data_IF_969888839674
#
_entry.id   IF_969888839674
#
_cell.length_a   1.000
_cell.length_b   1.000
_cell.length_c   1.000
_cell.angle_alpha   90.00
_cell.angle_beta   90.00
_cell.angle_gamma   90.00
#
_symmetry.space_group_name_H-M   'P 1'
#
loop_
_entity.id
_entity.type
_entity.pdbx_description
1 polymer ?
#
# COMPACT_ATOMS: atom_id res chain seq x y z
N UNK A 1 -16.61 18.83 16.87
CA UNK A 1 -15.63 19.58 15.69
C UNK A 1 -15.25 18.30 15.12
N UNK A 2 -15.20 17.99 14.04
CA UNK A 2 -14.84 16.95 13.13
C UNK A 2 -13.96 17.26 12.62
N UNK A 3 -12.26 17.11 13.34
CA UNK A 3 -11.31 17.26 12.80
C UNK A 3 -10.68 15.78 11.95
N UNK A 4 -10.14 16.03 11.08
CA UNK A 4 -9.66 15.61 9.66
C UNK A 4 -9.07 13.76 10.36
N UNK A 5 -8.77 14.09 11.32
CA UNK A 5 -7.68 12.67 12.37
C UNK A 5 -8.80 11.98 12.82
N UNK A 6 -10.07 12.14 13.46
CA UNK A 6 -11.25 11.65 13.57
C UNK A 6 -12.22 10.93 12.65
N UNK A 7 -12.14 11.77 11.52
CA UNK A 7 -12.66 11.25 10.52
C UNK A 7 -11.51 10.28 9.66
N UNK A 8 -10.80 10.55 9.24
CA UNK A 8 -9.48 9.48 9.02
C UNK A 8 -9.81 8.34 9.69
N UNK A 9 -9.61 7.99 11.24
CA UNK A 9 -10.18 7.04 11.80
C UNK A 9 -10.77 6.51 11.64
N UNK A 10 -12.58 6.85 11.72
CA UNK A 10 -13.01 6.15 11.49
C UNK A 10 -13.85 5.23 10.20
N UNK A 11 -13.04 5.97 9.04
CA UNK A 11 -13.35 5.06 7.76
C UNK A 11 -12.43 3.74 7.82
N UNK A 12 -11.48 3.61 8.63
CA UNK A 12 -10.16 2.34 9.03
C UNK A 12 -11.31 1.21 9.16
N UNK A 13 -10.72 0.06 8.35
CA UNK A 13 -11.45 -1.52 8.64
C UNK A 13 -11.00 -1.47 10.01
N UNK A 14 -11.03 -2.24 10.98
CA UNK A 14 -10.32 -2.98 12.05
C UNK A 14 -10.55 -4.30 11.62
N UNK A 15 -8.67 -4.79 11.92
CA UNK A 15 -8.08 -5.86 11.70
C UNK A 15 -7.95 -6.80 13.12
N UNK A 16 -9.24 -8.20 13.22
CA UNK A 16 -8.82 -8.50 14.43
C UNK A 16 -7.99 -8.85 14.91
N UNK A 17 -6.66 -9.29 13.87
CA UNK A 17 -5.11 -10.10 13.88
C UNK A 17 -3.86 -8.87 13.97
N UNK A 18 -4.66 -7.63 14.40
CA UNK A 18 -3.70 -6.63 15.09
C UNK A 18 -3.97 -6.49 16.06
N UNK A 19 -3.83 -7.55 17.33
CA UNK A 19 -3.98 -7.38 18.40
C UNK A 19 -2.23 -6.63 19.07
N UNK A 20 -2.57 -5.49 19.32
CA UNK A 20 -1.26 -4.97 20.03
C UNK A 20 -0.91 -5.00 21.21
N UNK A 21 0.25 -6.22 21.79
CA UNK A 21 0.72 -6.94 22.47
C UNK A 21 1.57 -5.10 23.20
N UNK A 22 1.38 -5.80 24.86
CA UNK A 22 2.91 -4.37 25.32
C UNK A 22 4.12 -4.83 25.04
N UNK A 23 4.36 -5.57 24.82
CA UNK A 23 5.92 -6.40 24.03
C UNK A 23 6.16 -5.80 23.20
N UNK A 24 5.26 -5.64 22.06
CA UNK A 24 5.88 -5.42 20.58
C UNK A 24 6.41 -4.03 20.50
N UNK A 25 7.56 -3.83 19.89
CA UNK A 25 8.21 -2.65 19.36
C UNK A 25 7.25 -1.24 18.75
N UNK A 26 7.56 -0.26 19.15
CA UNK A 26 6.88 0.81 18.68
C UNK A 26 6.81 0.91 16.53
N UNK A 27 7.56 0.30 16.25
CA UNK A 27 7.73 0.17 14.46
C UNK A 27 6.61 -0.84 14.37
N UNK A 28 6.06 -2.30 15.37
CA UNK A 28 5.16 -3.36 14.79
C UNK A 28 3.98 -2.82 15.63
N UNK A 29 3.87 -1.56 16.42
CA UNK A 29 2.51 -1.10 16.70
C UNK A 29 2.38 -0.33 16.31
N UNK A 30 3.29 0.39 15.02
CA UNK A 30 2.49 1.36 14.10
C UNK A 30 2.37 0.57 12.49
N UNK A 31 2.94 -0.59 12.65
CA UNK A 31 2.80 -1.17 11.45
C UNK A 31 1.08 -2.09 11.49
N UNK A 32 0.80 -2.34 12.74
CA UNK A 32 -0.54 -3.08 12.61
C UNK A 32 -1.67 -2.21 13.05
N UNK A 33 -1.44 -0.85 13.37
CA UNK A 33 -2.49 0.27 14.14
C UNK A 33 -2.39 1.01 12.91
N UNK A 34 -1.56 1.73 12.50
CA UNK A 34 -1.46 2.71 11.40
C UNK A 34 -1.42 1.77 9.53
N UNK A 35 -0.38 1.21 9.59
CA UNK A 35 0.08 0.64 8.06
C UNK A 35 -0.91 -0.34 7.66
N UNK A 36 -1.41 -1.27 8.41
CA UNK A 36 -1.85 -2.52 7.68
C UNK A 36 -3.94 -1.62 7.42
N UNK A 37 -4.46 -1.36 8.53
CA UNK A 37 -5.44 -0.66 8.33
C UNK A 37 -5.70 0.64 7.12
N UNK A 38 -4.50 1.31 7.01
CA UNK A 38 -4.64 2.31 5.62
C UNK A 38 -4.51 1.46 4.60
N UNK A 39 -3.80 0.49 4.36
CA UNK A 39 -3.33 -0.69 3.17
C UNK A 39 -4.10 -1.36 2.52
N UNK A 40 -5.27 -1.57 3.58
CA UNK A 40 -6.07 -2.35 3.60
C UNK A 40 -7.38 -1.54 2.76
N UNK A 41 -7.53 -0.41 3.55
CA UNK A 41 -8.88 0.50 3.22
C UNK A 41 -8.45 1.35 1.39
N UNK A 42 -7.03 1.47 1.24
CA UNK A 42 -6.54 1.45 0.11
C UNK A 42 -6.54 0.59 -1.03
N UNK A 43 -6.97 -0.54 -0.66
CA UNK A 43 -6.68 -2.03 -1.29
C UNK A 43 -7.17 -1.64 -3.16
N UNK A 44 -8.52 -1.10 -3.12
CA UNK A 44 -9.13 -1.29 -4.26
C UNK A 44 -8.05 0.29 -5.29
N UNK A 45 -8.06 1.42 -4.69
CA UNK A 45 -6.99 2.10 -5.16
C UNK A 45 -5.83 1.58 -6.20
N UNK A 46 -5.12 0.69 -4.80
CA UNK A 46 -3.82 0.23 -5.21
C UNK A 46 -3.72 -0.52 -6.20
N UNK A 47 -4.63 -1.30 -6.53
CA UNK A 47 -4.63 -1.94 -8.04
C UNK A 47 -4.85 -0.98 -9.13
N UNK A 48 -5.49 -0.19 -9.09
CA UNK A 48 -6.31 0.54 -10.11
C UNK A 48 -4.97 1.33 -10.44
N UNK A 49 -4.22 1.90 -9.42
CA UNK A 49 -2.72 2.54 -9.29
C UNK A 49 -1.71 1.69 -10.52
N UNK A 50 -1.78 0.14 -10.34
CA UNK A 50 -0.80 -0.59 -10.27
C UNK A 50 -1.50 -0.71 -12.25
N UNK A 51 -2.45 -0.95 -11.98
CA UNK A 51 -3.15 -1.41 -13.81
C UNK A 51 -2.98 -0.42 -14.60
N UNK A 52 -2.82 0.78 -14.05
CA UNK A 52 -2.64 2.23 -14.93
C UNK A 52 -0.87 2.30 -14.99
N UNK A 53 0.02 1.74 -14.45
CA UNK A 53 1.39 1.61 -14.17
C UNK A 53 1.50 0.58 -15.14
N UNK A 54 0.60 -1.04 -15.75
CA UNK A 54 0.79 -2.12 -16.55
C UNK A 54 0.63 -0.79 -17.48
N UNK A 55 -0.31 -0.69 -18.01
CA UNK A 55 -0.58 0.33 -19.34
C UNK A 55 0.26 1.29 -19.83
N UNK A 56 1.20 2.34 -18.92
CA UNK A 56 1.89 3.16 -18.79
C UNK A 56 3.37 2.02 -19.65
N UNK A 57 3.74 1.31 -19.34
CA UNK A 57 4.28 0.06 -19.63
C UNK A 57 3.91 -1.19 -20.85
N UNK A 58 3.66 -0.16 -22.03
CA UNK A 58 2.97 -0.85 -22.79
C UNK A 58 1.89 -2.51 -23.11
N UNK A 59 1.40 -2.31 -21.83
CA UNK A 59 0.90 -3.59 -21.33
C UNK A 59 1.63 -5.08 -21.12
N UNK A 60 3.13 -4.62 -21.20
CA UNK A 60 4.23 -6.40 -21.07
C UNK A 60 3.81 -7.26 -20.17
N UNK A 61 2.81 -7.15 -19.02
CA UNK A 61 2.75 -7.92 -17.99
C UNK A 61 1.66 -8.83 -18.24
N UNK A 62 0.74 -8.56 -19.22
CA UNK A 62 -0.31 -9.58 -19.68
C UNK A 62 0.12 -10.44 -20.18
N UNK A 63 1.27 -10.60 -21.18
CA UNK A 63 2.05 -11.08 -21.77
C UNK A 63 3.09 -11.84 -21.02
N UNK A 64 2.81 -12.13 -20.04
CA UNK A 64 3.73 -12.56 -18.58
C UNK A 64 3.61 -13.97 -18.13
N UNK A 65 4.08 -15.01 -18.16
CA UNK A 65 3.82 -16.15 -17.04
C UNK A 65 3.64 -15.55 -15.55
N UNK A 66 2.77 -16.27 -15.20
CA UNK A 66 3.01 -15.89 -13.35
C UNK A 66 4.13 -15.78 -12.34
N UNK A 67 5.20 -16.47 -13.08
CA UNK A 67 6.32 -15.96 -12.02
C UNK A 67 6.82 -14.93 -12.44
N UNK A 68 6.61 -14.61 -13.68
CA UNK A 68 7.45 -13.54 -14.03
C UNK A 68 6.55 -11.82 -13.70
N UNK A 69 5.29 -12.35 -13.78
CA UNK A 69 3.90 -11.22 -13.53
C UNK A 69 4.51 -10.98 -11.64
N UNK A 70 4.66 -12.11 -11.03
CA UNK A 70 5.31 -11.49 -9.64
C UNK A 70 6.70 -11.27 -9.56
N UNK A 71 7.52 -11.34 -10.28
CA UNK A 71 8.53 -10.66 -10.51
C UNK A 71 8.71 -9.10 -10.93
N UNK A 72 7.14 -9.23 -11.71
CA UNK A 72 7.01 -7.69 -12.40
C UNK A 72 6.70 -6.64 -11.79
N UNK A 73 5.73 -7.55 -10.36
CA UNK A 73 5.44 -6.83 -9.21
C UNK A 73 6.32 -6.17 -8.47
N UNK A 74 7.08 -6.81 -7.56
CA UNK A 74 8.54 -6.72 -7.04
C UNK A 74 9.45 -5.64 -7.79
N UNK A 75 9.58 -5.84 -8.81
CA UNK A 75 10.45 -4.70 -9.74
C UNK A 75 9.89 -3.06 -9.71
N UNK A 76 8.80 -3.46 -9.81
CA UNK A 76 7.58 -2.19 -10.24
C UNK A 76 8.07 -1.54 -8.78
N UNK A 77 7.73 -1.92 -7.27
CA UNK A 77 7.57 -1.90 -6.09
C UNK A 77 9.46 -1.37 -6.02
N UNK A 78 10.13 -1.85 -6.06
CA UNK A 78 11.82 -2.27 -5.44
C UNK A 78 12.42 -0.88 -6.10
N UNK A 79 12.47 -1.06 -7.51
CA UNK A 79 13.43 -0.54 -8.98
C UNK A 79 12.71 0.76 -9.56
N UNK A 80 11.42 0.97 -9.72
CA UNK A 80 10.61 2.66 -10.03
C UNK A 80 10.60 3.15 -8.76
N UNK A 81 11.49 4.27 -8.50
CA UNK A 81 11.45 5.21 -7.87
C UNK A 81 10.05 6.13 -7.82
N UNK A 82 9.84 6.28 -8.92
CA UNK A 82 8.71 7.64 -9.23
C UNK A 82 7.31 6.44 -8.65
N UNK A 83 7.31 5.76 -9.23
CA UNK A 83 6.05 4.68 -9.11
C UNK A 83 6.11 4.28 -7.80
N UNK A 84 7.38 4.00 -6.91
CA UNK A 84 7.37 3.66 -5.37
C UNK A 84 7.19 5.07 -4.54
N UNK A 85 7.38 6.42 -4.92
CA UNK A 85 7.01 7.60 -4.08
C UNK A 85 5.49 7.68 -4.16
N UNK A 86 5.21 7.39 -5.21
CA UNK A 86 3.58 7.84 -5.27
C UNK A 86 2.79 6.92 -4.70
N UNK A 87 3.29 5.75 -4.44
CA UNK A 87 2.20 5.09 -3.28
C UNK A 87 2.96 5.47 -2.02
N UNK A 88 3.71 5.79 -1.76
CA UNK A 88 4.25 6.14 -0.40
C UNK A 88 3.30 7.84 0.40
N UNK A 89 3.16 8.26 -0.73
CA UNK A 89 2.16 9.77 -0.82
C UNK A 89 0.68 9.33 -0.66
N UNK A 90 0.23 8.18 -1.17
CA UNK A 90 -0.96 7.59 -1.22
C UNK A 90 -1.28 7.29 0.14
N UNK A 91 -0.50 6.62 1.22
CA UNK A 91 -0.56 6.36 2.28
C UNK A 91 -0.28 6.97 3.27
N UNK A 92 0.73 7.81 3.19
CA UNK A 92 1.22 8.79 4.43
C UNK A 92 0.13 9.97 4.13
N UNK A 93 -0.72 10.48 3.33
CA UNK A 93 -1.76 11.11 2.90
C UNK A 93 -3.02 10.88 3.73
N UNK A 94 -3.08 9.61 4.32
CA UNK A 94 -3.95 9.33 4.95
C UNK A 94 -3.44 9.17 6.48
N UNK A 95 -2.23 9.64 7.02
CA UNK A 95 -1.98 9.33 8.44
C UNK A 95 -2.70 10.65 9.10
N UNK A 96 -3.12 10.33 10.32
CA UNK A 96 -3.00 11.88 11.22
C UNK A 96 -2.14 12.31 11.39
N UNK A 97 -2.06 13.43 12.19
CA UNK A 97 -1.11 14.54 12.40
C UNK A 97 0.09 13.55 13.51
N UNK A 98 -0.69 13.00 14.72
CA UNK A 98 0.28 12.19 15.56
C UNK A 98 0.48 11.11 14.76
N UNK A 99 0.08 10.27 13.89
CA UNK A 99 0.94 9.26 13.06
C UNK A 99 2.17 9.90 12.63
N UNK A 100 1.83 11.09 12.01
CA UNK A 100 2.52 11.81 11.05
C UNK A 100 3.90 11.98 11.60
N UNK A 101 4.14 12.92 13.17
CA UNK A 101 5.00 12.92 14.45
C UNK A 101 5.46 11.40 14.46
N UNK A 102 4.95 10.56 14.39
CA UNK A 102 6.32 8.89 15.17
C UNK A 102 6.01 8.45 13.85
N UNK A 103 5.77 8.82 13.04
CA UNK A 103 6.50 8.22 11.33
C UNK A 103 7.70 8.76 10.94
N UNK A 104 7.44 10.27 11.08
CA UNK A 104 9.58 11.21 10.97
C UNK A 104 10.15 10.64 11.94
N UNK A 105 10.03 10.00 13.23
CA UNK A 105 11.14 9.36 13.93
C UNK A 105 11.91 8.55 13.37
N UNK A 106 11.26 7.46 12.66
CA UNK A 106 11.79 6.38 12.03
C UNK A 106 11.38 5.58 10.55
N UNK A 107 11.29 7.34 10.06
CA UNK A 107 10.87 6.73 8.31
C UNK A 107 11.33 6.06 7.78
N UNK A 108 12.96 5.48 7.61
CA UNK A 108 13.25 4.94 6.69
C UNK A 108 12.99 3.31 7.20
N UNK A 109 12.97 2.80 8.04
CA UNK A 109 12.33 1.31 8.84
C UNK A 109 10.96 1.19 8.27
N UNK A 110 9.81 2.50 8.63
CA UNK A 110 8.54 2.51 8.03
C UNK A 110 8.37 2.49 6.90
N UNK A 111 9.32 3.11 6.15
CA UNK A 111 8.85 2.71 4.13
C UNK A 111 9.32 1.72 4.00
N UNK A 112 10.37 0.99 4.55
CA UNK A 112 10.91 -0.43 3.82
C UNK A 112 9.65 -1.12 4.45
N UNK A 113 8.80 -1.19 5.38
CA UNK A 113 7.47 -2.09 6.03
C UNK A 113 6.22 -1.59 5.16
N UNK A 114 6.22 -0.48 4.83
CA UNK A 114 4.95 0.29 4.10
C UNK A 114 4.95 -0.49 2.66
N UNK A 115 6.72 -0.30 2.15
CA UNK A 115 6.48 -1.08 0.64
C UNK A 115 6.31 -2.67 0.70
N UNK A 116 7.05 -3.38 1.66
CA UNK A 116 6.82 -4.59 2.13
C UNK A 116 5.24 -5.19 2.32
N UNK A 117 3.96 -4.10 2.62
CA UNK A 117 3.02 -4.62 2.98
C UNK A 117 2.13 -4.44 1.53
N UNK A 118 2.55 -3.24 0.98
CA UNK A 118 1.69 -2.56 -0.20
C UNK A 118 2.75 -3.87 -1.33
N UNK A 119 3.62 -4.18 -1.51
CA UNK A 119 3.69 -5.75 -2.41
C UNK A 119 3.17 -7.09 -1.81
N UNK A 120 3.11 -7.44 -1.13
CA UNK A 120 2.24 -8.18 -0.86
C UNK A 120 0.88 -8.42 -0.78
N UNK A 121 0.21 -7.02 -1.21
CA UNK A 121 -0.91 -6.66 -1.04
C UNK A 121 -1.79 -6.86 -2.52
N UNK A 122 -0.29 -6.31 -2.92
CA UNK A 122 -0.70 -6.51 -5.04
C UNK A 122 -0.72 -7.96 -5.37
N UNK A 123 0.52 -8.82 -4.53
CA UNK A 123 0.79 -9.66 -5.44
C UNK A 123 -0.63 -10.82 -4.60
N UNK A 124 -1.21 -10.40 -3.39
CA UNK A 124 -2.63 -11.19 -2.95
C UNK A 124 -3.62 -11.17 -4.29
N UNK A 125 -3.44 -9.94 -4.67
CA UNK A 125 -4.76 -9.62 -5.69
C UNK A 125 -3.98 -10.14 -7.23
N UNK A 126 -3.23 -10.85 -7.86
CA UNK A 126 -2.31 -10.67 -9.06
C UNK A 126 -3.59 -11.23 -9.96
N UNK A 127 -4.84 -12.16 -9.76
CA UNK A 127 -5.83 -12.68 -10.36
C UNK A 127 -6.75 -11.04 -10.67
N UNK A 128 -6.49 -10.16 -9.79
CA UNK A 128 -7.07 -8.79 -10.52
C UNK A 128 -6.20 -8.34 -11.66
N UNK A 129 -5.06 -8.75 -12.00
CA UNK A 129 -4.64 -8.19 -13.41
C UNK A 129 -4.72 -9.16 -14.44
N UNK A 130 -5.40 -9.74 -14.52
CA UNK A 130 -5.42 -10.55 -15.69
C UNK A 130 -6.06 -10.15 -16.95
N UNK A 131 -6.88 -8.56 -16.59
CA UNK A 131 -6.99 -8.12 -18.08
C UNK A 131 -6.84 -6.66 -17.99
N UNK A 132 -6.58 -5.61 -19.17
CA UNK A 132 -6.68 -4.28 -19.06
C UNK A 132 -7.95 -3.44 -18.25
N UNK A 133 -7.79 -2.66 -17.80
CA UNK A 133 -9.14 -1.78 -17.57
C UNK A 133 -9.74 -1.28 -18.71
N UNK A 134 -10.94 -1.67 -19.03
CA UNK A 134 -11.76 -1.68 -20.14
C UNK A 134 -11.74 -0.27 -20.38
N UNK A 135 -11.78 0.66 -21.02
CA UNK A 135 -11.28 1.91 -21.84
C UNK A 135 -12.93 2.49 -21.00
N UNK A 136 -12.93 2.80 -19.76
CA UNK A 136 -14.93 3.50 -19.68
C UNK A 136 -14.79 4.80 -20.54
N UNK A 137 -15.79 4.30 -21.60
CA UNK A 137 -16.43 5.46 -22.57
C UNK A 137 -17.09 6.42 -21.57
#
# INVERSE_FOLDING_TARGET
>A
MNDRSTNLKSIRPTIASAQVNEAMTTDECFQNATLRPIIKMQNHLLVVVFRNYIAKHKNVFYDLSVEKQLAYIENAIHKDMKFRNSLKGMIIGQFTVEEYELYIQNSSALNKRMMTIVKERLLSNIQLFNQPLAKAI
#
